data_IF_259924410197
#
_entry.id   IF_259924410197
#
_cell.length_a   1.000
_cell.length_b   1.000
_cell.length_c   1.000
_cell.angle_alpha   90.00
_cell.angle_beta   90.00
_cell.angle_gamma   90.00
#
_symmetry.space_group_name_H-M   'P 1'
#
loop_
_entity.id
_entity.type
_entity.pdbx_description
1 polymer ?
#
# COMPACT_ATOMS: atom_id res chain seq x y z
N UNK A 1 1.70 6.48 10.74
CA UNK A 1 1.08 7.36 9.89
C UNK A 1 1.93 7.98 9.02
N UNK A 2 1.87 7.93 7.44
CA UNK A 2 2.34 8.05 6.37
C UNK A 2 1.97 9.80 5.71
N UNK A 3 2.96 10.91 5.50
CA UNK A 3 2.75 11.82 5.15
C UNK A 3 2.74 11.59 3.18
N UNK A 4 1.78 12.23 2.40
CA UNK A 4 2.07 11.86 1.06
C UNK A 4 1.96 13.25 0.56
N UNK A 5 2.99 13.65 -0.11
CA UNK A 5 2.91 15.10 -0.95
C UNK A 5 3.55 14.33 -2.39
N UNK A 6 2.33 14.99 -3.23
CA UNK A 6 2.17 14.96 -4.51
C UNK A 6 3.30 15.31 -5.30
N UNK A 7 4.87 14.74 -5.64
CA UNK A 7 5.64 15.42 -6.22
C UNK A 7 5.38 15.66 -7.90
N UNK A 8 5.07 16.76 -8.06
CA UNK A 8 4.51 17.78 -9.25
C UNK A 8 5.36 17.67 -10.33
N UNK A 9 5.89 16.26 -10.97
CA UNK A 9 6.37 16.36 -12.32
C UNK A 9 6.14 17.08 -13.43
N UNK A 10 6.50 18.26 -13.82
CA UNK A 10 6.26 18.40 -15.18
C UNK A 10 6.18 17.48 -16.16
N UNK A 11 4.91 16.71 -16.28
CA UNK A 11 4.50 15.61 -17.87
C UNK A 11 3.58 16.19 -18.24
N UNK A 12 3.99 17.06 -19.76
CA UNK A 12 3.07 17.38 -20.55
C UNK A 12 2.41 15.79 -21.10
N UNK A 13 0.91 15.80 -20.79
CA UNK A 13 0.03 14.34 -21.28
C UNK A 13 1.08 13.13 -21.33
N UNK A 14 0.43 12.74 -20.13
CA UNK A 14 -0.14 10.94 -20.04
C UNK A 14 -1.26 11.10 -19.84
N UNK A 15 -2.09 10.43 -20.43
CA UNK A 15 -3.37 10.39 -20.06
C UNK A 15 -3.28 9.41 -18.74
N UNK A 16 -4.02 10.16 -17.36
CA UNK A 16 -3.32 9.38 -15.77
C UNK A 16 -4.37 8.33 -16.25
N UNK A 17 -3.78 7.01 -16.14
CA UNK A 17 -4.19 5.63 -16.18
C UNK A 17 -5.03 6.10 -14.19
N UNK A 18 -5.65 6.08 -13.87
CA UNK A 18 -6.32 6.50 -12.72
C UNK A 18 -5.71 5.42 -12.16
N UNK A 19 -4.86 5.76 -11.04
CA UNK A 19 -4.65 4.88 -10.26
C UNK A 19 -4.99 4.07 -8.86
N UNK A 20 -4.89 2.70 -8.81
CA UNK A 20 -5.47 1.35 -8.63
C UNK A 20 -4.65 1.37 -7.19
N UNK A 21 -5.36 0.80 -6.23
CA UNK A 21 -5.32 -0.19 -4.94
C UNK A 21 -4.09 -1.20 -5.30
N UNK A 22 -2.62 -1.32 -5.02
CA UNK A 22 -1.30 -2.23 -5.16
C UNK A 22 -1.99 -3.58 -4.76
N UNK A 23 -2.65 -3.42 -3.44
CA UNK A 23 -2.94 -4.95 -2.41
C UNK A 23 -4.60 -4.65 -2.62
N UNK A 24 -5.16 -6.63 -2.56
CA UNK A 24 -6.40 -6.60 -2.18
C UNK A 24 -6.49 -6.79 -0.86
N UNK A 25 -7.59 -5.77 -0.05
CA UNK A 25 -8.02 -5.84 0.92
C UNK A 25 -9.28 -6.09 1.55
N UNK A 26 -9.23 -6.82 2.34
CA UNK A 26 -10.36 -7.64 2.89
C UNK A 26 -10.91 -6.10 3.94
N UNK A 27 -12.46 -6.11 2.89
CA UNK A 27 -13.27 -4.87 3.71
C UNK A 27 -12.86 -3.77 3.03
N UNK A 28 -12.26 -3.97 2.08
CA UNK A 28 -11.96 -2.24 1.28
C UNK A 28 -13.04 -1.38 0.72
N UNK A 29 -12.97 -0.52 0.80
CA UNK A 29 -14.15 0.66 0.85
C UNK A 29 -14.34 0.74 -1.07
N UNK A 30 -14.01 -0.05 -1.92
CA UNK A 30 -14.34 -0.23 -2.87
C UNK A 30 -15.96 -0.13 -3.70
N UNK A 31 -16.86 -0.66 -2.57
CA UNK A 31 -17.91 -0.95 -3.01
C UNK A 31 -18.78 0.22 -2.98
N UNK A 32 -18.04 0.98 -1.82
CA UNK A 32 -18.62 2.31 -1.13
C UNK A 32 -18.48 3.18 -2.08
N UNK A 33 -17.05 3.53 -2.78
CA UNK A 33 -17.29 4.23 -3.62
C UNK A 33 -17.80 5.32 -3.93
N UNK A 34 -18.38 4.93 -4.61
CA UNK A 34 -19.78 5.58 -5.64
C UNK A 34 -20.46 6.58 -4.67
N UNK A 35 -20.79 6.12 -3.68
CA UNK A 35 -21.55 6.89 -2.30
C UNK A 35 -20.58 7.93 -1.66
N UNK A 36 -19.18 7.37 -1.31
CA UNK A 36 -18.32 8.35 -0.67
C UNK A 36 -17.99 9.26 -1.15
N UNK A 37 -17.86 8.97 -2.68
CA UNK A 37 -17.50 10.36 -3.34
C UNK A 37 -18.13 11.42 -3.71
N UNK A 38 -20.14 11.04 -4.04
CA UNK A 38 -20.75 12.35 -3.64
C UNK A 38 -21.05 13.43 -2.47
N UNK A 39 -20.37 12.66 -1.55
CA UNK A 39 -20.39 13.22 0.12
C UNK A 39 -19.02 14.12 0.28
N UNK A 40 -17.85 14.41 -0.63
CA UNK A 40 -16.54 14.62 -0.54
C UNK A 40 -16.68 15.89 -0.99
N UNK A 41 -16.10 17.15 -0.17
CA UNK A 41 -16.13 18.84 -0.67
C UNK A 41 -15.10 18.55 -1.92
N UNK A 42 -16.05 19.39 -3.37
CA UNK A 42 -14.61 19.80 -3.94
C UNK A 42 -13.72 20.17 -4.12
N UNK A 43 -13.42 20.97 -2.94
CA UNK A 43 -11.64 21.48 -3.04
C UNK A 43 -11.50 20.97 -1.34
N UNK A 44 -10.40 20.55 -1.15
CA UNK A 44 -10.04 20.95 0.24
C UNK A 44 -8.48 20.61 0.17
N UNK A 45 -7.94 20.89 1.11
CA UNK A 45 -6.20 21.59 1.12
C UNK A 45 -5.52 20.29 1.28
N UNK A 46 -6.20 19.15 2.64
CA UNK A 46 -5.13 18.05 2.40
C UNK A 46 -6.48 16.67 3.44
N UNK A 47 -5.76 15.48 2.98
CA UNK A 47 -6.85 14.52 2.92
C UNK A 47 -6.33 13.47 4.17
N UNK A 48 -7.21 13.07 4.95
CA UNK A 48 -6.87 12.37 6.16
C UNK A 48 -7.82 11.36 6.06
N UNK A 49 -6.71 10.14 6.05
CA UNK A 49 -7.52 8.67 6.28
C UNK A 49 -6.89 8.30 7.28
N UNK A 50 -7.03 7.76 8.36
CA UNK A 50 -6.92 7.42 9.60
C UNK A 50 -7.19 5.87 9.37
N UNK A 51 -7.90 5.00 8.41
CA UNK A 51 -8.03 3.40 8.12
C UNK A 51 -8.03 3.23 6.74
N UNK A 52 -6.65 3.21 6.43
CA UNK A 52 -6.22 3.84 4.71
C UNK A 52 -6.57 2.40 3.99
N UNK A 53 -6.13 0.93 4.57
CA UNK A 53 -6.94 -0.50 4.34
C UNK A 53 -5.85 -0.20 2.77
N UNK A 54 -6.36 -0.72 2.21
CA UNK A 54 -5.69 -1.02 0.39
C UNK A 54 -5.91 0.24 -0.22
N UNK A 55 -6.30 1.00 0.41
CA UNK A 55 -6.06 2.68 -0.76
C UNK A 55 -7.23 2.92 -1.02
N UNK A 56 -8.60 2.24 -1.80
CA UNK A 56 -9.31 2.60 -2.19
C UNK A 56 -10.04 4.14 -2.15
N UNK A 57 -10.00 4.24 -1.66
CA UNK A 57 -10.42 6.21 -1.37
C UNK A 57 -9.34 6.98 -1.71
N UNK A 58 -8.12 6.51 -1.39
CA UNK A 58 -7.16 7.55 -1.37
C UNK A 58 -6.52 7.95 -2.73
N UNK A 59 -6.60 6.52 -3.72
CA UNK A 59 -6.38 6.34 -5.18
C UNK A 59 -7.16 6.87 -6.16
N UNK A 60 -8.44 6.45 -5.50
CA UNK A 60 -9.76 6.92 -5.95
C UNK A 60 -9.36 8.83 -6.34
N UNK A 61 -9.82 9.53 -5.10
CA UNK A 61 -9.06 11.08 -4.79
C UNK A 61 -7.79 11.65 -5.56
N UNK A 62 -6.63 10.96 -4.96
CA UNK A 62 -5.55 11.13 -5.51
C UNK A 62 -5.34 12.39 -4.92
N UNK A 63 -5.39 12.71 -4.23
CA UNK A 63 -4.71 14.24 -3.25
C UNK A 63 -3.64 14.73 -3.78
N UNK A 64 -3.88 15.93 -3.53
CA UNK A 64 -2.21 16.58 -3.67
C UNK A 64 -1.13 16.20 -2.33
N UNK A 65 -2.17 16.51 -1.11
CA UNK A 65 -1.53 16.06 0.39
C UNK A 65 -2.43 14.92 0.88
N UNK A 66 -1.95 13.68 1.04
CA UNK A 66 -2.04 12.96 2.39
C UNK A 66 -1.44 12.80 3.38
N UNK A 67 -2.51 12.03 4.48
CA UNK A 67 -2.07 11.66 5.76
C UNK A 67 -2.47 10.47 5.76
N UNK A 68 -2.20 9.25 6.12
CA UNK A 68 -2.94 7.94 5.99
C UNK A 68 -2.43 7.28 6.97
N UNK A 69 -3.44 6.47 7.77
CA UNK A 69 -2.67 5.99 8.92
C UNK A 69 -3.55 4.12 8.84
N UNK A 70 -3.47 3.22 9.19
CA UNK A 70 -4.20 2.37 9.47
C UNK A 70 -3.54 1.39 11.21
N UNK A 71 -4.61 0.74 11.71
CA UNK A 71 -4.52 -0.03 13.08
C UNK A 71 -3.02 -0.84 12.74
N UNK A 72 -3.02 -1.52 11.09
CA UNK A 72 -2.04 -2.55 10.61
C UNK A 72 -0.49 -1.83 10.41
N UNK A 73 0.03 -2.52 11.32
CA UNK A 73 1.17 -1.43 11.20
C UNK A 73 2.56 -1.86 10.24
N UNK A 74 2.17 -3.67 9.75
CA UNK A 74 3.08 -3.83 8.67
C UNK A 74 2.41 -3.00 7.13
N UNK A 75 0.88 -2.91 7.01
CA UNK A 75 0.60 -2.36 6.23
C UNK A 75 1.21 -0.74 6.06
N UNK A 76 1.05 -0.69 7.12
CA UNK A 76 1.89 1.05 7.10
C UNK A 76 3.24 1.50 6.41
N UNK A 77 3.85 0.25 7.01
CA UNK A 77 5.01 0.05 6.80
C UNK A 77 5.10 -0.08 5.15
N UNK A 78 4.46 -1.16 4.85
CA UNK A 78 4.55 -1.37 3.20
C UNK A 78 4.20 -0.15 2.20
N UNK A 79 3.44 0.68 2.76
CA UNK A 79 3.03 2.29 2.07
C UNK A 79 4.44 3.33 2.67
N UNK A 80 5.25 3.03 3.35
CA UNK A 80 6.35 4.00 3.33
C UNK A 80 7.30 3.49 2.87
N UNK A 81 7.91 2.06 2.57
CA UNK A 81 8.56 1.29 1.97
C UNK A 81 8.42 1.74 0.43
N UNK A 82 6.87 1.70 0.11
CA UNK A 82 6.37 2.18 -1.62
C UNK A 82 7.02 3.88 -1.93
N UNK A 83 6.65 4.76 -0.97
CA UNK A 83 6.98 5.86 -1.22
C UNK A 83 8.55 6.20 -1.17
N UNK A 84 9.39 5.38 0.08
CA UNK A 84 11.19 5.68 -0.11
C UNK A 84 11.88 4.93 -0.76
N UNK A 85 11.46 3.83 -0.79
CA UNK A 85 12.53 2.92 -2.00
C UNK A 85 12.00 1.72 -2.23
N UNK A 86 10.83 1.92 -3.09
CA UNK A 86 10.07 0.97 -4.17
C UNK A 86 11.03 0.30 -5.18
N UNK A 87 12.47 0.70 -5.30
CA UNK A 87 13.18 -0.52 -6.36
C UNK A 87 13.44 -1.51 -5.41
N UNK A 88 14.09 -0.99 -4.27
CA UNK A 88 14.50 -2.30 -3.43
C UNK A 88 13.06 -3.39 -2.70
N UNK A 89 12.25 -3.00 -2.99
CA UNK A 89 11.05 -3.38 -2.78
C UNK A 89 10.40 -4.40 -4.25
N UNK A 90 11.17 -3.97 -5.05
CA UNK A 90 10.51 -4.41 -5.90
C UNK A 90 11.61 -5.53 -6.56
N UNK A 91 12.41 -5.45 -5.68
CA UNK A 91 13.65 -6.66 -5.98
C UNK A 91 13.37 -7.76 -4.98
N UNK A 92 12.74 -7.02 -4.04
CA UNK A 92 12.86 -8.45 -2.67
C UNK A 92 11.40 -8.96 -2.80
N UNK A 93 10.17 -8.61 -3.71
CA UNK A 93 8.98 -8.93 -4.41
C UNK A 93 9.07 -10.32 -5.49
N UNK A 94 10.08 -9.58 -6.35
CA UNK A 94 10.49 -10.25 -7.27
C UNK A 94 11.21 -11.69 -7.25
N UNK A 95 12.28 -11.61 -5.19
CA UNK A 95 12.21 -13.02 -4.96
C UNK A 95 11.56 -13.97 -4.19
N UNK A 96 10.36 -13.38 -3.58
CA UNK A 96 8.93 -14.29 -3.36
C UNK A 96 8.68 -15.07 -4.51
N UNK A 97 9.02 -13.73 -5.68
CA UNK A 97 7.80 -14.85 -7.26
C UNK A 97 8.53 -15.87 -7.52
N UNK A 98 10.04 -15.92 -7.78
CA UNK A 98 10.68 -16.91 -8.03
C UNK A 98 10.51 -18.00 -7.15
N UNK A 99 10.51 -17.79 -5.65
CA UNK A 99 10.25 -19.24 -4.74
C UNK A 99 9.04 -19.38 -4.56
N UNK A 100 8.24 -18.79 -5.39
CA UNK A 100 6.27 -18.83 -4.80
C UNK A 100 6.01 -20.68 -5.05
N UNK A 101 5.82 -21.31 -4.09
CA UNK A 101 5.21 -22.56 -3.74
C UNK A 101 4.65 -22.12 -2.38
N UNK A 102 3.48 -23.57 -2.25
CA UNK A 102 2.51 -23.62 -0.98
C UNK A 102 3.51 -23.64 0.75
N UNK A 103 4.87 -24.39 -0.22
CA UNK A 103 5.22 -24.46 1.48
C UNK A 103 6.27 -22.97 1.51
N UNK A 104 7.11 -22.81 0.48
CA UNK A 104 7.66 -21.07 0.76
C UNK A 104 6.40 -19.83 1.55
N UNK A 105 5.31 -20.09 0.88
CA UNK A 105 4.25 -19.68 1.42
C UNK A 105 3.89 -19.51 2.90
N UNK A 106 3.79 -20.90 3.21
CA UNK A 106 3.30 -21.08 4.90
C UNK A 106 4.80 -20.79 5.57
N UNK A 107 5.99 -21.50 5.30
CA UNK A 107 6.90 -20.97 5.62
C UNK A 107 7.38 -19.09 6.00
N UNK A 108 6.84 -18.38 5.22
CA UNK A 108 7.05 -16.83 5.07
C UNK A 108 6.11 -16.04 5.99
N UNK A 109 5.02 -17.49 6.31
CA UNK A 109 3.88 -16.39 6.96
C UNK A 109 4.16 -16.78 8.73
N UNK A 110 5.06 -18.37 8.80
CA UNK A 110 5.44 -18.38 10.12
C UNK A 110 6.52 -17.32 10.56
N UNK A 111 6.53 -16.72 10.01
CA UNK A 111 8.16 -15.57 10.57
C UNK A 111 7.37 -14.63 11.77
N UNK A 112 5.72 -14.52 11.88
CA UNK A 112 5.66 -13.54 12.75
C UNK A 112 5.19 -14.15 14.17
N UNK A 113 5.18 -15.46 14.20
CA UNK A 113 4.82 -16.51 14.92
C UNK A 113 6.50 -17.29 15.83
N UNK A 114 7.23 -17.07 14.47
CA UNK A 114 8.78 -17.93 15.41
C UNK A 114 9.88 -16.96 15.68
N UNK A 115 9.27 -15.40 15.65
CA UNK A 115 10.17 -14.18 15.92
C UNK A 115 10.99 -13.70 14.29
N UNK A 116 11.07 -14.41 13.60
CA UNK A 116 11.93 -14.37 12.24
C UNK A 116 11.38 -12.71 12.00
N UNK A 117 10.14 -12.40 12.15
CA UNK A 117 9.99 -10.97 11.51
C UNK A 117 10.83 -10.04 11.85
N UNK A 118 11.10 -9.61 13.72
CA UNK A 118 11.65 -9.02 14.11
C UNK A 118 13.42 -8.92 13.65
N UNK A 119 13.72 -9.63 12.89
CA UNK A 119 15.16 -10.09 12.37
C UNK A 119 15.44 -9.25 10.71
N UNK A 120 14.24 -8.82 10.03
CA UNK A 120 13.73 -8.50 8.94
C UNK A 120 13.38 -6.86 8.57
N UNK A 121 14.59 -6.02 7.99
CA UNK A 121 13.89 -5.13 7.81
C UNK A 121 13.60 -4.40 7.06
N UNK A 122 12.76 -3.06 6.93
CA UNK A 122 11.75 -2.62 6.49
C UNK A 122 11.26 -3.08 5.11
N UNK A 123 12.08 -2.85 4.24
CA UNK A 123 12.31 -3.81 2.75
C UNK A 123 11.43 -5.51 2.89
N UNK A 124 11.93 -5.89 4.02
CA UNK A 124 11.76 -7.30 3.94
C UNK A 124 10.58 -7.37 4.14
N UNK A 125 10.04 -7.10 5.25
CA UNK A 125 8.63 -6.69 6.11
C UNK A 125 7.57 -6.37 4.95
N UNK A 126 7.67 -5.13 3.90
CA UNK A 126 6.92 -4.28 3.34
C UNK A 126 6.63 -5.80 1.98
N UNK A 127 7.39 -6.60 1.69
CA UNK A 127 7.42 -7.22 0.84
C UNK A 127 7.21 -8.46 0.63
N UNK A 128 6.71 -9.01 2.13
CA UNK A 128 6.21 -10.40 2.72
C UNK A 128 5.14 -9.37 3.06
N UNK A 129 4.35 -9.04 3.22
CA UNK A 129 3.07 -8.71 3.92
C UNK A 129 2.51 -8.64 1.99
N UNK A 130 2.98 -8.05 1.32
CA UNK A 130 1.79 -7.18 -0.34
C UNK A 130 2.06 -8.87 -0.47
N UNK A 131 3.54 -9.77 -0.75
CA UNK A 131 3.45 -11.53 -0.90
C UNK A 131 1.81 -11.86 -0.17
N UNK A 132 2.22 -12.02 0.33
CA UNK A 132 1.20 -12.74 1.15
C UNK A 132 -0.57 -12.38 1.11
N UNK A 133 -0.79 -11.14 0.70
CA UNK A 133 -1.89 -10.56 0.30
C UNK A 133 -2.12 -10.27 -1.51
N UNK A 134 -1.47 -11.40 -2.00
CA UNK A 134 -1.66 -11.65 -3.14
C UNK A 134 -1.52 -12.85 -3.95
N UNK A 135 -1.21 -13.89 -2.81
CA UNK A 135 -1.31 -15.60 -3.07
C UNK A 135 -2.52 -15.89 -2.27
#
# INVERSE_FOLDING_TARGET
>A
MVCLNKVMHNRETLTLNKLKPFTKWVGGKRQLLPEISKLIPNKFNCYFEPFVGGGALLFELSPKKAVINDNNSELILAYKVIKDDVESLILELNKHKANNSKEYYLDLRSADRDGRIDTMNDVERAARILYMLRV
#
